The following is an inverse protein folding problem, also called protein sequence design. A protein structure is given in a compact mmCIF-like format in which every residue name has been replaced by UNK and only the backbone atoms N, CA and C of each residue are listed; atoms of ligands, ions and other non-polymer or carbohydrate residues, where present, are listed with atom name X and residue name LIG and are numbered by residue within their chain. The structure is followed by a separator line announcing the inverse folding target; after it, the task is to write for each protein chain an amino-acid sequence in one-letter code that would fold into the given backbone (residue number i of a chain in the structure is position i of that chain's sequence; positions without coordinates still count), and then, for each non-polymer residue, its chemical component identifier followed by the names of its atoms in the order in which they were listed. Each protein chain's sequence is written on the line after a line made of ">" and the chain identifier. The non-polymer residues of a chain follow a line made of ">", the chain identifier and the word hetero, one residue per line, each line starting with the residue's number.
data_IF_396887454605
#
_entry.id   IF_396887454605
#
_cell.length_a   1.000
_cell.length_b   1.000
_cell.length_c   1.000
_cell.angle_alpha   90.00
_cell.angle_beta   90.00
_cell.angle_gamma   90.00
#
_symmetry.space_group_name_H-M   'P 1'
#
loop_
_entity.id
_entity.type
_entity.pdbx_description
1 polymer ?
#
# COMPACT_ATOMS: atom_id res chain seq x y z
N UNK A 1 -18.11 -7.14 -3.22
CA UNK A 1 -17.96 -5.41 -3.57
C UNK A 1 -16.42 -5.43 -3.84
N UNK A 2 -16.03 -5.19 -5.09
CA UNK A 2 -14.86 -4.66 -5.15
C UNK A 2 -14.15 -3.68 -5.09
N UNK A 3 -13.40 -3.53 -4.37
CA UNK A 3 -12.09 -2.21 -3.84
C UNK A 3 -12.07 -1.34 -4.87
N UNK A 4 -12.65 -0.41 -5.05
CA UNK A 4 -12.16 0.31 -6.22
C UNK A 4 -10.40 1.22 -6.08
N UNK A 5 -9.65 0.77 -5.45
CA UNK A 5 -8.19 1.27 -5.01
C UNK A 5 -7.27 0.76 -6.37
N UNK A 6 -7.96 -0.85 -6.91
CA UNK A 6 -6.98 -1.34 -7.57
C UNK A 6 -7.36 -1.76 -9.16
N UNK A 7 -7.92 -0.52 -10.14
CA UNK A 7 -8.52 -0.88 -11.68
C UNK A 7 -7.89 -1.90 -12.14
N UNK A 8 -8.99 -2.78 -13.12
CA UNK A 8 -8.73 -3.66 -13.88
C UNK A 8 -7.65 -3.51 -14.74
N UNK A 9 -7.12 -4.52 -15.17
CA UNK A 9 -5.70 -4.87 -15.73
C UNK A 9 -5.46 -4.27 -17.22
N UNK A 10 -7.17 -3.23 -17.96
CA UNK A 10 -7.18 -3.12 -19.41
C UNK A 10 -6.69 -1.74 -19.41
N UNK A 11 -6.89 -0.95 -17.99
CA UNK A 11 -6.74 0.72 -17.67
C UNK A 11 -5.44 0.92 -18.16
N UNK A 12 -5.56 2.75 -18.71
CA UNK A 12 -3.71 2.68 -18.85
C UNK A 12 -2.87 3.24 -17.37
N UNK A 13 -3.88 3.63 -16.51
CA UNK A 13 -3.59 3.77 -15.17
C UNK A 13 -3.34 2.62 -14.36
N UNK A 14 -3.93 1.84 -14.57
CA UNK A 14 -3.53 0.49 -13.85
C UNK A 14 -2.66 -0.52 -14.32
N UNK A 15 -2.15 -0.04 -15.25
CA UNK A 15 -1.14 -0.57 -16.20
C UNK A 15 0.30 -0.19 -15.72
N UNK A 16 0.09 1.26 -15.48
CA UNK A 16 1.64 2.50 -14.86
C UNK A 16 1.56 1.65 -13.65
N UNK A 17 0.59 1.85 -12.75
CA UNK A 17 0.45 1.34 -11.61
C UNK A 17 1.42 -0.08 -11.38
N UNK A 18 1.06 -1.50 -11.95
CA UNK A 18 1.70 -2.02 -11.96
C UNK A 18 3.08 -2.39 -12.01
N UNK A 19 3.09 -1.57 -13.65
CA UNK A 19 4.41 -1.66 -14.24
C UNK A 19 5.48 -1.39 -12.86
N UNK A 20 5.10 -0.04 -12.39
CA UNK A 20 6.10 1.04 -11.61
C UNK A 20 6.51 -0.17 -10.33
N UNK A 21 5.21 -0.40 -10.08
CA UNK A 21 5.38 -1.69 -8.83
C UNK A 21 6.39 -2.01 -9.15
N UNK A 22 6.53 -3.19 -10.16
CA UNK A 22 7.49 -3.76 -10.51
C UNK A 22 8.79 -3.86 -10.25
N UNK A 23 8.94 -2.74 -10.99
CA UNK A 23 10.15 -1.86 -11.51
C UNK A 23 10.71 -1.52 -9.85
N UNK A 24 10.39 -1.30 -8.88
CA UNK A 24 10.43 -0.40 -7.55
C UNK A 24 10.45 -1.96 -6.80
N UNK A 25 9.97 -3.22 -7.04
CA UNK A 25 9.99 -4.33 -6.26
C UNK A 25 11.20 -4.59 -6.69
N UNK A 26 11.41 -4.80 -7.96
CA UNK A 26 13.07 -5.20 -8.62
C UNK A 26 14.02 -5.03 -8.09
N UNK A 27 14.26 -3.75 -7.88
CA UNK A 27 15.49 -2.49 -8.15
C UNK A 27 15.37 -1.73 -6.70
N UNK A 28 14.54 -2.14 -6.06
CA UNK A 28 14.40 -1.33 -4.54
C UNK A 28 15.10 0.20 -4.34
N UNK A 29 15.07 0.72 -5.91
CA UNK A 29 15.39 2.47 -6.78
C UNK A 29 14.06 2.93 -7.28
N UNK A 30 14.55 4.21 -6.71
CA UNK A 30 13.51 5.25 -7.76
C UNK A 30 13.53 4.96 -9.51
N UNK A 31 12.26 4.72 -10.15
CA UNK A 31 12.18 4.55 -11.25
C UNK A 31 12.32 5.96 -12.47
N UNK A 32 12.77 5.82 -13.60
CA UNK A 32 12.65 6.71 -14.02
C UNK A 32 11.40 6.91 -14.93
N UNK A 33 10.98 7.91 -15.46
CA UNK A 33 9.77 8.07 -16.49
C UNK A 33 9.38 7.33 -17.90
N UNK A 34 10.91 7.51 -18.52
CA UNK A 34 11.86 6.95 -19.45
C UNK A 34 11.48 5.09 -19.24
N UNK A 35 12.01 5.02 -18.22
CA UNK A 35 12.04 3.05 -17.72
C UNK A 35 10.60 3.20 -17.90
N UNK A 36 9.73 3.47 -17.14
CA UNK A 36 8.39 3.06 -17.00
C UNK A 36 7.21 3.51 -18.52
N UNK A 37 8.10 4.35 -19.42
CA UNK A 37 7.88 3.96 -20.86
C UNK A 37 7.61 2.83 -21.45
N UNK A 38 8.95 2.39 -21.58
CA UNK A 38 9.45 1.35 -22.09
C UNK A 38 8.83 -0.11 -21.59
N UNK A 39 8.79 -0.33 -20.30
CA UNK A 39 8.24 -1.02 -19.46
C UNK A 39 6.41 -1.41 -19.68
N UNK A 40 5.99 -0.38 -20.00
CA UNK A 40 4.05 -0.44 -20.34
C UNK A 40 3.96 -0.12 -22.11
N UNK A 41 4.95 -0.43 -22.70
CA UNK A 41 4.68 0.38 -24.17
C UNK A 41 4.31 1.84 -24.30
N UNK A 42 4.17 2.38 -23.53
CA UNK A 42 3.41 4.08 -23.35
C UNK A 42 4.27 5.20 -23.68
N UNK A 43 4.10 5.79 -25.35
CA UNK A 43 5.30 6.94 -25.12
C UNK A 43 4.77 8.09 -24.16
N UNK A 44 6.35 8.05 -24.14
CA UNK A 44 6.66 9.30 -22.85
C UNK A 44 5.58 10.46 -22.67
N UNK A 45 5.52 11.22 -23.92
CA UNK A 45 4.17 12.15 -24.01
C UNK A 45 3.01 11.81 -23.47
N UNK A 46 2.34 10.91 -23.45
CA UNK A 46 0.91 10.55 -22.87
C UNK A 46 1.42 10.09 -21.70
N UNK A 47 2.70 9.36 -21.04
CA UNK A 47 2.72 8.78 -19.93
C UNK A 47 3.18 10.06 -18.66
N UNK A 48 3.36 10.80 -18.88
CA UNK A 48 3.68 12.28 -18.68
C UNK A 48 2.38 12.51 -17.80
N UNK A 49 1.39 12.97 -18.52
CA UNK A 49 0.01 13.41 -18.48
C UNK A 49 -0.65 12.35 -16.94
N UNK A 50 -0.34 11.06 -17.52
CA UNK A 50 -0.83 9.78 -16.73
C UNK A 50 -0.52 9.83 -15.10
N UNK A 51 0.98 9.73 -15.10
CA UNK A 51 1.80 10.21 -13.69
C UNK A 51 1.54 11.54 -13.02
N UNK A 52 1.58 12.41 -13.52
CA UNK A 52 0.53 13.48 -12.98
C UNK A 52 -0.72 13.40 -12.29
N UNK A 53 -1.32 12.79 -12.92
CA UNK A 53 -2.99 12.14 -12.95
C UNK A 53 -3.00 11.47 -10.87
N UNK A 54 -2.13 10.31 -11.58
CA UNK A 54 -1.61 9.33 -10.24
C UNK A 54 -0.71 9.05 -9.17
N UNK A 55 -0.06 11.02 -9.46
CA UNK A 55 0.21 11.34 -8.18
C UNK A 55 -0.49 12.09 -7.54
N UNK A 56 -1.18 12.96 -8.09
CA UNK A 56 -2.59 14.02 -7.72
C UNK A 56 -3.66 13.17 -6.97
N UNK A 57 -3.43 11.72 -7.40
CA UNK A 57 -4.69 10.82 -6.69
C UNK A 57 -3.82 9.96 -5.62
N UNK A 58 -2.90 10.18 -5.17
CA UNK A 58 -1.82 9.67 -3.98
C UNK A 58 -2.21 7.87 -4.58
N UNK A 59 -2.61 7.53 -5.54
CA UNK A 59 -1.73 6.43 -6.25
C UNK A 59 -0.81 5.37 -7.17
N UNK A 60 0.08 6.96 -6.83
CA UNK A 60 1.61 6.69 -7.09
C UNK A 60 2.38 8.02 -6.21
N UNK A 61 3.58 7.99 -6.34
CA UNK A 61 4.43 8.79 -5.71
C UNK A 61 5.72 9.21 -6.35
N UNK A 62 6.06 10.67 -6.33
CA UNK A 62 7.30 10.67 -7.26
C UNK A 62 7.77 11.48 -6.01
N UNK A 63 9.42 11.86 -6.42
CA UNK A 63 10.52 12.39 -5.40
C UNK A 63 10.68 13.89 -6.18
N UNK A 64 11.11 14.74 -5.96
CA UNK A 64 11.26 16.41 -6.01
C UNK A 64 12.09 16.26 -7.65
N UNK A 65 12.62 14.57 -8.29
CA UNK A 65 13.23 15.12 -9.67
C UNK A 65 12.04 14.57 -10.74
N UNK A 66 11.17 13.73 -9.98
CA UNK A 66 10.02 13.03 -10.66
C UNK A 66 10.12 11.85 -10.84
N UNK A 67 10.98 11.29 -10.58
CA UNK A 67 11.05 9.83 -9.96
C UNK A 67 10.01 9.37 -9.73
N UNK A 68 9.40 7.76 -9.98
CA UNK A 68 7.95 7.15 -9.03
C UNK A 68 9.26 6.39 -8.15
N UNK A 69 8.90 6.56 -6.82
CA UNK A 69 9.95 5.98 -5.35
C UNK A 69 8.24 5.31 -5.14
N UNK A 70 6.72 5.20 -5.37
CA UNK A 70 6.06 4.66 -4.39
C UNK A 70 5.27 4.35 -5.54
N UNK A 71 4.43 2.91 -5.48
CA UNK A 71 3.23 2.31 -6.18
C UNK A 71 2.75 1.69 -5.55
N UNK A 72 1.03 1.78 -5.88
CA UNK A 72 0.00 0.58 -4.91
C UNK A 72 0.51 0.09 -3.64
N UNK A 73 0.66 1.18 -2.59
CA UNK A 73 1.24 0.86 -1.30
C UNK A 73 2.54 0.42 -0.94
N UNK A 74 3.54 0.26 -1.77
CA UNK A 74 4.89 0.30 -1.58
C UNK A 74 5.89 1.35 -1.77
N UNK A 75 6.98 1.97 -1.13
CA UNK A 75 8.31 2.93 -1.34
C UNK A 75 9.07 2.08 -1.25
N UNK A 76 10.20 2.96 -2.31
CA UNK A 76 11.47 1.86 -2.19
C UNK A 76 12.48 3.35 -1.30
N UNK A 77 11.54 4.65 -0.77
CA UNK A 77 12.22 5.82 0.07
C UNK A 77 11.61 5.68 2.05
N UNK A 78 11.75 6.32 2.58
CA UNK A 78 11.13 6.18 3.71
C UNK A 78 9.75 6.01 3.76
N UNK A 79 9.17 5.82 4.41
CA UNK A 79 7.46 6.42 4.29
C UNK A 79 6.79 5.90 6.11
N UNK A 80 5.63 5.43 5.91
CA UNK A 80 5.00 5.13 7.49
C UNK A 80 5.52 4.04 8.04
N UNK A 81 5.79 3.42 7.45
CA UNK A 81 5.77 1.56 7.58
C UNK A 81 6.72 1.11 6.89
N UNK A 82 7.87 0.34 8.05
CA UNK A 82 9.19 -0.28 7.69
C UNK A 82 8.78 -1.41 7.20
N UNK A 83 9.29 -2.55 6.09
CA UNK A 83 9.21 -3.64 5.73
C UNK A 83 10.27 -4.23 5.20
N UNK A 84 10.80 -5.34 5.84
CA UNK A 84 11.35 -6.49 4.94
C UNK A 84 10.91 -7.52 4.22
N UNK A 85 11.27 -7.33 2.89
CA UNK A 85 10.65 -8.76 2.11
C UNK A 85 11.48 -9.71 1.51
N UNK A 86 11.97 -10.46 1.85
CA UNK A 86 12.69 -11.53 1.39
C UNK A 86 13.71 -11.13 1.41
N UNK A 87 14.71 -10.37 2.90
CA UNK A 87 16.05 -9.28 2.99
C UNK A 87 16.15 -8.03 2.19
N UNK A 88 15.37 -7.54 1.84
CA UNK A 88 14.95 -6.60 1.06
C UNK A 88 14.47 -5.31 2.19
N UNK A 89 14.62 -4.51 1.93
CA UNK A 89 14.01 -3.03 3.05
C UNK A 89 13.15 -2.10 1.85
N UNK A 90 11.46 -2.58 2.28
CA UNK A 90 10.98 -1.10 1.77
C UNK A 90 10.02 -0.52 2.57
N UNK A 91 9.33 0.23 2.51
CA UNK A 91 8.37 0.92 2.95
C UNK A 91 6.65 0.83 2.22
N UNK A 92 5.76 0.96 3.37
CA UNK A 92 4.47 1.38 2.89
C UNK A 92 3.63 2.74 3.37
N UNK A 93 2.58 2.85 2.72
CA UNK A 93 2.23 3.40 3.09
C UNK A 93 0.81 3.75 4.12
N UNK A 94 0.32 2.87 3.97
CA UNK A 94 -0.39 2.36 5.34
C UNK A 94 -0.33 0.46 5.64
N UNK A 95 -0.61 -0.06 6.93
CA UNK A 95 -0.98 -0.80 7.53
C UNK A 95 -1.27 -2.16 6.79
N UNK A 96 -2.79 -1.48 5.95
CA UNK A 96 -3.10 -2.76 4.88
C UNK A 96 -2.45 -3.09 4.09
N UNK A 97 -1.34 -2.19 3.29
CA UNK A 97 -0.56 -1.99 2.31
C UNK A 97 0.52 -3.85 2.94
N UNK A 98 0.82 -3.41 3.99
CA UNK A 98 1.36 -4.63 4.25
C UNK A 98 1.32 -6.11 4.18
N UNK A 99 -0.37 -5.74 4.55
CA UNK A 99 -0.79 -7.42 4.66
C UNK A 99 -1.19 -7.43 2.74
N UNK A 100 -1.77 -6.69 2.12
CA UNK A 100 -1.73 -6.95 1.02
C UNK A 100 -0.80 -7.80 0.31
N UNK A 101 0.69 -6.45 0.37
CA UNK A 101 1.89 -6.99 -0.28
C UNK A 101 2.18 -8.38 0.06
N UNK A 102 2.75 -8.64 1.14
CA UNK A 102 3.04 -9.71 2.00
C UNK A 102 2.14 -10.60 1.16
N UNK A 103 1.26 -10.63 1.32
CA UNK A 103 0.20 -11.84 0.99
C UNK A 103 0.58 -12.11 -0.35
N UNK A 104 -0.39 -10.94 -1.32
CA UNK A 104 -0.02 -10.93 -2.83
C UNK A 104 1.37 -11.74 -3.48
N UNK A 105 2.56 -11.27 -2.47
CA UNK A 105 4.06 -11.62 -3.28
C UNK A 105 3.82 -13.55 -2.15
N UNK A 106 3.40 -13.56 -1.74
CA UNK A 106 3.72 -15.24 -1.10
C UNK A 106 5.09 -14.78 -0.09
N UNK A 107 5.74 -13.70 0.11
CA UNK A 107 6.75 -12.93 0.57
C UNK A 107 6.59 -13.44 2.08
N UNK A 108 8.29 -13.33 2.58
CA UNK A 108 8.18 -13.79 3.66
C UNK A 108 9.37 -12.61 4.60
N UNK A 109 9.30 -12.48 5.75
CA UNK A 109 9.51 -11.07 6.40
C UNK A 109 9.28 -10.67 7.70
N UNK A 110 9.58 -9.24 7.99
CA UNK A 110 9.13 -8.73 9.22
C UNK A 110 8.40 -6.79 8.52
N UNK A 111 7.27 -6.73 9.32
CA UNK A 111 6.86 -5.56 8.99
C UNK A 111 7.59 -4.92 10.55
N UNK A 112 7.51 -3.37 10.57
CA UNK A 112 7.52 -2.17 11.76
C UNK A 112 6.44 -1.12 11.55
N UNK A 113 5.55 -1.53 12.44
CA UNK A 113 4.17 -0.51 11.81
C UNK A 113 4.05 0.59 13.25
N UNK A 114 4.28 1.73 13.17
CA UNK A 114 3.63 2.88 14.26
C UNK A 114 2.25 2.67 14.49
N UNK A 115 2.17 2.65 15.97
CA UNK A 115 0.57 2.51 16.12
C UNK A 115 0.39 3.43 16.86
N UNK A 116 -0.84 3.90 16.17
CA UNK A 116 -1.11 5.72 16.99
C UNK A 116 -1.23 5.43 18.69
N UNK A 117 -0.30 5.99 19.27
CA UNK A 117 -0.40 6.16 20.56
C UNK A 117 -0.08 5.23 21.60
N UNK A 118 0.83 4.35 20.74
CA UNK A 118 1.13 2.97 21.69
C UNK A 118 2.58 2.23 21.17
N UNK A 119 3.60 3.22 20.22
CA UNK A 119 4.62 2.86 20.05
C UNK A 119 5.12 1.74 18.39
N UNK A 120 5.60 0.96 18.52
CA UNK A 120 5.71 -0.05 17.04
C UNK A 120 5.52 -1.32 17.16
N UNK A 121 4.33 -1.77 16.32
CA UNK A 121 3.88 -3.16 16.41
C UNK A 121 4.69 -3.57 15.47
N UNK A 122 5.42 -4.44 15.84
CA UNK A 122 6.51 -5.58 14.92
C UNK A 122 5.41 -7.32 14.27
N UNK A 123 5.35 -7.35 12.88
CA UNK A 123 4.42 -8.59 12.76
C UNK A 123 5.23 -9.20 12.10
N UNK A 124 5.70 -10.55 12.18
CA UNK A 124 6.51 -11.59 11.16
C UNK A 124 5.28 -12.07 9.90
N UNK A 125 6.09 -12.48 8.68
CA UNK A 125 5.08 -12.98 7.54
C UNK A 125 5.88 -14.43 7.36
N UNK A 126 4.94 -15.28 7.33
CA UNK A 126 5.62 -16.90 6.25
C UNK A 126 4.78 -16.80 5.02
N UNK A 127 5.64 -16.75 3.84
CA UNK A 127 4.74 -16.96 2.86
C UNK A 127 3.78 -16.41 2.41
N UNK A 128 3.71 -14.63 3.53
CA UNK A 128 2.26 -14.38 2.86
C UNK A 128 1.20 -13.98 4.30
N UNK A 129 1.76 -15.08 4.85
CA UNK A 129 0.65 -14.56 5.92
C UNK A 129 1.35 -14.63 7.52
N UNK A 130 1.01 -13.55 8.20
CA UNK A 130 1.16 -13.00 9.13
C UNK A 130 1.41 -14.17 10.53
N UNK A 131 2.33 -14.25 11.14
CA UNK A 131 2.54 -15.03 12.18
C UNK A 131 2.63 -14.66 13.66
N UNK A 132 2.52 -15.00 14.44
CA UNK A 132 2.83 -14.98 16.24
C UNK A 132 2.20 -13.49 16.17
N UNK A 133 1.56 -13.00 16.14
CA UNK A 133 0.97 -11.54 16.64
C UNK A 133 -0.70 -11.47 16.80
N UNK A 134 -1.02 -10.99 17.89
CA UNK A 134 -2.50 -10.50 18.29
C UNK A 134 -3.12 -9.21 17.66
N UNK A 135 -1.91 -8.78 17.12
CA UNK A 135 -2.32 -7.23 16.91
C UNK A 135 -3.74 -7.03 15.87
N UNK A 136 -4.13 -6.15 15.63
CA UNK A 136 -5.82 -5.63 14.87
C UNK A 136 -5.12 -4.69 13.78
N UNK A 137 -5.75 -4.67 12.48
CA UNK A 137 -5.91 -3.74 11.56
C UNK A 137 -7.37 -3.26 11.83
N UNK A 138 -7.03 -1.90 12.32
CA UNK A 138 -8.21 -1.15 11.72
C UNK A 138 -8.12 -0.87 10.42
N UNK A 139 -9.41 -1.28 9.55
CA UNK A 139 -9.85 -0.30 8.03
C UNK A 139 -10.31 0.25 7.51
N UNK A 140 -10.12 1.71 7.49
CA UNK A 140 -11.22 2.86 7.29
C UNK A 140 -11.95 2.24 5.87
N UNK A 141 -13.85 2.91 6.01
CA UNK A 141 -14.72 1.91 4.98
C UNK A 141 -14.54 2.47 4.07
N UNK A 142 -14.91 1.91 3.01
CA UNK A 142 -14.61 2.37 1.23
C UNK A 142 -15.53 3.71 0.99
N UNK A 143 -16.50 4.06 1.97
CA UNK A 143 -16.99 5.60 2.13
C UNK A 143 -15.95 6.50 2.13
N UNK A 144 -14.87 6.24 3.05
CA UNK A 144 -13.90 7.58 3.18
C UNK A 144 -12.80 7.35 1.67
N UNK A 145 -12.61 6.24 1.32
CA UNK A 145 -12.73 6.42 0.07
C UNK A 145 -12.47 6.42 -1.05
N UNK A 146 -14.18 6.32 -1.07
CA UNK A 146 -14.73 6.90 -2.39
C UNK A 146 -14.72 8.39 -2.83
N UNK A 147 -14.27 9.35 -1.52
CA UNK A 147 -14.94 10.31 -1.58
C UNK A 147 -13.11 11.12 -1.38
N UNK A 148 -12.13 10.32 -1.14
CA UNK A 148 -10.68 10.85 -1.32
C UNK A 148 -10.63 11.42 -2.57
N UNK A 149 -9.48 12.64 -2.74
CA UNK A 149 -9.24 13.41 -3.98
C UNK A 149 -7.64 12.97 -3.45
N UNK A 150 -6.86 12.46 -2.52
CA UNK A 150 -5.78 11.66 -2.47
C UNK A 150 -5.65 10.91 -1.48
N UNK A 151 -5.76 9.11 -2.03
CA UNK A 151 -5.61 8.31 -1.08
C UNK A 151 -4.27 7.93 -0.28
N UNK A 152 -3.41 8.64 -0.56
CA UNK A 152 -2.10 8.48 0.60
C UNK A 152 -2.27 9.47 1.41
N UNK A 153 -3.05 10.59 1.23
CA UNK A 153 -3.29 11.51 2.28
C UNK A 153 -3.97 11.48 2.75
N UNK A 154 -5.70 11.07 2.48
CA UNK A 154 -6.62 11.16 3.41
C UNK A 154 -6.79 9.81 3.86
N UNK A 155 -6.70 8.65 2.83
CA UNK A 155 -7.23 7.18 3.51
C UNK A 155 -6.15 6.48 4.03
N UNK A 156 -4.68 6.42 3.82
CA UNK A 156 -3.54 5.64 4.11
C UNK A 156 -3.60 5.95 5.66
N UNK A 157 -3.25 7.11 5.96
CA UNK A 157 -3.42 7.54 7.52
C UNK A 157 -4.21 6.81 8.22
N UNK A 158 -5.20 6.64 8.16
CA UNK A 158 -6.45 5.98 9.33
C UNK A 158 -6.58 4.52 8.96
N UNK A 159 -5.61 4.03 8.10
CA UNK A 159 -5.53 2.45 8.09
C UNK A 159 -4.32 2.07 9.27
N UNK A 160 -4.28 1.30 10.24
CA UNK A 160 -2.98 1.52 10.93
C UNK A 160 -3.31 0.14 11.86
N UNK A 161 -2.30 -0.29 12.33
CA UNK A 161 -2.21 -1.47 13.32
C UNK A 161 -2.82 -1.30 14.57
N UNK A 162 -3.06 -1.50 15.61
CA UNK A 162 -2.95 -1.78 17.24
C UNK A 162 -2.98 -2.72 17.68
N UNK A 163 -2.71 -3.01 19.22
CA UNK A 163 -2.26 -4.31 20.51
C UNK A 163 -3.83 -4.73 20.21
N UNK A 164 -4.70 -4.39 19.89
CA UNK A 164 -6.01 -4.98 20.53
C UNK A 164 -7.33 -4.41 19.90
N UNK A 165 -8.64 -4.99 19.75
CA UNK A 165 -9.50 -4.13 19.21
C UNK A 165 -9.99 -2.93 20.18
N UNK A 166 -9.92 -2.76 21.30
CA UNK A 166 -10.63 -1.68 22.25
C UNK A 166 -9.69 -0.70 22.09
N UNK A 167 -8.83 -0.28 22.16
CA UNK A 167 -7.87 0.48 21.13
C UNK A 167 -7.89 1.17 20.19
N UNK A 168 -8.22 0.07 18.95
CA UNK A 168 -8.55 0.54 17.55
C UNK A 168 -9.83 1.22 17.47
N UNK A 169 -10.77 0.41 18.09
CA UNK A 169 -12.04 1.57 18.17
C UNK A 169 -12.47 2.64 19.17
N UNK A 170 -11.34 2.61 20.41
CA UNK A 170 -11.20 3.68 20.93
C UNK A 170 -10.47 4.80 20.00
N UNK A 171 -9.80 4.55 19.18
CA UNK A 171 -8.91 5.63 18.39
C UNK A 171 -9.55 6.02 17.28
N UNK A 172 -10.12 5.40 16.43
CA UNK A 172 -11.41 5.43 15.67
C UNK A 172 -12.81 6.27 16.00
N UNK A 173 -13.21 6.20 17.40
CA UNK A 173 -13.98 6.90 17.70
C UNK A 173 -13.47 8.32 18.49
N UNK A 174 -12.35 8.62 18.88
CA UNK A 174 -11.51 9.96 18.70
C UNK A 174 -11.49 10.64 17.46
N UNK A 175 -11.44 10.13 16.64
CA UNK A 175 -10.91 10.77 15.04
C UNK A 175 -12.48 10.61 14.16
N UNK A 176 -13.62 10.34 14.79
CA UNK A 176 -14.88 10.21 14.14
C UNK A 176 -14.40 9.38 12.43
N UNK A 177 -13.86 8.19 13.06
CA UNK A 177 -13.66 7.52 11.95
C UNK A 177 -14.70 6.23 11.37
N UNK A 178 -15.47 5.70 10.84
CA UNK A 178 -16.22 4.76 10.53
C UNK A 178 -14.96 4.08 9.23
N UNK A 179 -14.77 2.43 9.81
CA UNK A 179 -14.30 1.57 9.12
C UNK A 179 -14.66 0.12 10.08
N UNK A 180 -13.55 -0.96 10.13
CA UNK A 180 -13.68 -1.95 10.49
C UNK A 180 -12.02 -2.48 11.17
N UNK A 181 -12.43 -2.60 12.34
CA UNK A 181 -11.19 -3.83 13.14
C UNK A 181 -11.56 -5.34 12.86
N UNK A 182 -9.96 -5.55 12.57
CA UNK A 182 -9.54 -6.78 11.88
C UNK A 182 -8.62 -7.70 12.35
N UNK A 183 -8.90 -8.85 12.44
CA UNK A 183 -7.99 -9.89 12.56
C UNK A 183 -6.65 -9.70 11.26
N UNK A 184 -5.34 -10.08 11.94
CA UNK A 184 -4.60 -10.08 10.52
C UNK A 184 -4.47 -11.04 9.71
N UNK A 185 -5.20 -12.25 10.37
CA UNK A 185 -5.27 -13.26 9.04
C UNK A 185 -6.43 -12.45 8.13
N UNK A 186 -8.15 -12.13 8.41
CA UNK A 186 -8.83 -11.41 7.77
C UNK A 186 -8.11 -10.87 6.88
N UNK A 187 -7.81 -9.81 7.68
CA UNK A 187 -7.33 -8.09 6.53
C UNK A 187 -6.27 -8.81 5.73
N UNK A 188 -5.58 -9.90 5.74
CA UNK A 188 -4.52 -10.54 5.21
C UNK A 188 -4.90 -11.54 3.79
N UNK A 189 -6.41 -12.28 4.01
CA UNK A 189 -6.59 -12.51 2.88
C UNK A 189 -7.29 -11.80 1.91
N UNK A 190 -8.36 -10.67 2.70
CA UNK A 190 -8.52 -9.41 1.88
C UNK A 190 -7.84 -8.46 1.01
N UNK A 191 -6.60 -8.06 1.92
CA UNK A 191 -5.29 -7.58 1.05
C UNK A 191 -4.69 -8.68 0.34
N UNK A 192 -4.99 -9.90 0.00
CA UNK A 192 -4.30 -10.53 -0.73
C UNK A 192 -4.76 -10.41 -2.25
N UNK A 193 -5.95 -10.64 -1.98
CA UNK A 193 -7.62 -10.40 -2.92
C UNK A 193 -7.28 -8.94 -3.97
N UNK A 194 -7.45 -8.10 -3.13
CA UNK A 194 -7.20 -6.64 -3.84
C UNK A 194 -5.80 -6.48 -4.37
N UNK A 195 -4.81 -6.77 -4.09
CA UNK A 195 -3.48 -6.86 -4.53
C UNK A 195 -3.49 -8.17 -5.96
N UNK A 196 -4.44 -9.12 -5.82
CA UNK A 196 -3.66 -9.82 -7.13
C UNK A 196 -4.11 -9.13 -8.51
N UNK A 197 -4.76 -7.92 -8.68
CA UNK A 197 -4.45 -7.26 -9.82
C UNK A 197 -3.32 -6.50 -10.06
N UNK A 198 -3.09 -6.05 -8.93
CA UNK A 198 -1.39 -5.52 -8.83
C UNK A 198 -0.10 -5.76 -9.27
N UNK A 199 0.06 -7.56 -9.02
CA UNK A 199 0.50 -8.16 -8.96
C UNK A 199 0.62 -9.53 -10.47
N UNK A 200 1.62 -10.02 -10.56
CA UNK A 200 1.49 -10.77 -11.89
C UNK A 200 1.06 -12.08 -11.54
#
# INVERSE_FOLDING_TARGET
>A
MTTKILETPSDSQALVRRAAFRLLLARSEPVEAKELARATGIKLERLLPLLDILDGAGRIRRDGSGRVVGSAGLSVIPDRHEIELDGRKFWTWCAYDILGIFGALGASGRALSPSPGAGTIAVDFKRGRPVNSDAVLFRPDEGLMSCCENIYEEWCPNSNLFADAERANRWARQHDLGGRVMGLEEASDLGTADWASVLP
#
